data_IF_117250182227
#
_entry.id   IF_117250182227
#
_cell.length_a   1.000
_cell.length_b   1.000
_cell.length_c   1.000
_cell.angle_alpha   90.00
_cell.angle_beta   90.00
_cell.angle_gamma   90.00
#
_symmetry.space_group_name_H-M   'P 1'
#
loop_
_entity.id
_entity.type
_entity.pdbx_description
1 polymer ?
#
# COMPACT_ATOMS: atom_id res chain seq x y z
N UNK A 1 27.56 4.03 -3.52
CA UNK A 1 26.82 3.54 -4.80
C UNK A 1 25.83 4.52 -4.92
N UNK A 2 25.46 5.42 -5.91
CA UNK A 2 24.52 6.42 -6.33
C UNK A 2 24.14 5.42 -7.26
N UNK A 3 22.62 5.38 -6.77
CA UNK A 3 21.29 4.97 -7.81
C UNK A 3 21.34 5.81 -9.03
N UNK A 4 20.89 5.48 -10.56
CA UNK A 4 21.13 6.26 -11.08
C UNK A 4 19.41 6.60 -11.66
N UNK A 5 18.90 7.87 -11.34
CA UNK A 5 17.56 7.71 -11.35
C UNK A 5 17.19 8.29 -12.70
N UNK A 6 18.01 8.13 -13.63
CA UNK A 6 17.77 8.81 -15.60
C UNK A 6 16.60 7.83 -16.15
N UNK A 7 15.75 8.90 -16.17
CA UNK A 7 14.22 8.26 -16.76
C UNK A 7 14.59 7.69 -17.99
N UNK A 8 14.22 6.09 -18.46
CA UNK A 8 14.31 5.90 -19.97
C UNK A 8 12.61 6.19 -20.20
N UNK A 9 12.60 6.73 -21.15
CA UNK A 9 11.30 7.08 -22.19
C UNK A 9 10.93 5.95 -22.76
N UNK A 10 11.43 5.51 -23.81
CA UNK A 10 11.11 4.51 -24.73
C UNK A 10 10.60 3.11 -23.31
N UNK A 11 11.25 2.72 -22.75
CA UNK A 11 10.61 1.51 -21.54
C UNK A 11 9.51 2.39 -20.72
N UNK A 12 9.42 3.56 -20.27
CA UNK A 12 8.47 4.10 -19.49
C UNK A 12 6.90 3.68 -20.91
N UNK A 13 7.36 4.36 -21.52
CA UNK A 13 5.88 4.20 -22.84
C UNK A 13 5.33 2.81 -22.73
N UNK A 14 6.02 2.05 -22.84
CA UNK A 14 6.22 0.32 -22.90
C UNK A 14 5.44 -0.12 -21.93
N UNK A 15 5.69 0.75 -20.98
CA UNK A 15 5.05 -0.04 -19.34
C UNK A 15 3.40 0.58 -19.04
N UNK A 16 3.62 1.73 -19.50
CA UNK A 16 2.03 2.51 -19.51
C UNK A 16 1.34 1.72 -20.84
N UNK A 17 1.43 1.41 -21.80
CA UNK A 17 0.75 0.78 -22.61
C UNK A 17 0.08 -0.50 -22.09
N UNK A 18 1.09 -1.40 -21.73
CA UNK A 18 1.52 -2.70 -21.12
C UNK A 18 0.14 -2.66 -20.00
N UNK A 19 0.16 -1.62 -18.98
CA UNK A 19 -0.83 -1.65 -17.88
C UNK A 19 -2.14 -0.99 -18.28
N UNK A 20 -2.23 -0.35 -19.52
CA UNK A 20 -3.68 -0.37 -19.82
C UNK A 20 -4.11 -1.20 -20.65
N UNK A 21 -3.23 -2.39 -21.35
CA UNK A 21 -3.91 -3.66 -21.73
C UNK A 21 -4.39 -4.11 -20.76
N UNK A 22 -3.87 -4.62 -19.43
CA UNK A 22 -4.50 -5.09 -18.99
C UNK A 22 -4.85 -4.57 -17.62
N UNK A 23 -5.43 -3.49 -18.06
CA UNK A 23 -6.51 -2.49 -17.48
C UNK A 23 -6.24 -2.60 -15.73
N UNK A 24 -4.59 -2.06 -15.54
CA UNK A 24 -3.83 -1.64 -14.41
C UNK A 24 -3.69 -0.09 -14.09
N UNK A 25 -4.86 0.29 -12.85
CA UNK A 25 -5.02 1.41 -12.33
C UNK A 25 -3.68 1.47 -11.62
N UNK A 26 -2.86 2.56 -11.66
CA UNK A 26 -2.24 2.97 -10.62
C UNK A 26 -1.85 4.03 -10.17
N UNK A 27 -1.84 3.55 -8.52
CA UNK A 27 -2.57 4.50 -7.72
C UNK A 27 -1.15 5.77 -7.25
N UNK A 28 -1.91 6.81 -6.84
CA UNK A 28 -0.46 8.08 -6.96
C UNK A 28 0.03 7.86 -5.25
N UNK A 29 1.44 8.74 -5.38
CA UNK A 29 2.27 8.72 -3.97
C UNK A 29 0.82 9.08 -3.10
N UNK A 30 0.08 10.38 -3.52
CA UNK A 30 -0.84 10.85 -2.55
C UNK A 30 -1.67 10.34 -2.19
N UNK A 31 -2.31 9.25 -2.91
CA UNK A 31 -3.78 8.19 -2.30
C UNK A 31 -2.54 7.22 -1.87
N UNK A 32 -1.53 6.97 -1.70
CA UNK A 32 -0.79 5.45 -0.81
C UNK A 32 -0.63 5.99 0.16
N UNK A 33 0.16 7.18 0.37
CA UNK A 33 -0.14 7.84 1.60
C UNK A 33 -1.43 8.12 2.42
N UNK A 34 -2.75 8.61 1.64
CA UNK A 34 -3.62 8.80 2.51
C UNK A 34 -4.84 8.32 1.35
N UNK A 35 -5.39 7.34 2.25
CA UNK A 35 -6.31 6.37 1.79
C UNK A 35 -7.78 7.25 1.24
N UNK A 36 -7.87 8.19 2.10
CA UNK A 36 -8.88 8.67 1.87
C UNK A 36 -9.19 9.41 0.48
N UNK A 37 -8.04 9.70 -0.35
CA UNK A 37 -7.60 10.12 -1.55
C UNK A 37 -8.21 9.49 -2.41
N UNK A 38 -8.34 7.96 -2.31
CA UNK A 38 -8.70 6.70 -3.06
C UNK A 38 -9.75 6.82 -3.65
N UNK A 39 -10.30 6.56 -5.00
CA UNK A 39 -11.95 6.67 -5.48
C UNK A 39 -12.61 6.00 -4.54
N UNK A 40 -13.94 6.05 -4.08
CA UNK A 40 -14.54 5.09 -3.47
C UNK A 40 -15.43 4.07 -4.83
N UNK A 41 -14.77 4.12 -5.53
CA UNK A 41 -14.98 2.82 -6.80
C UNK A 41 -14.05 2.04 -6.56
N UNK A 42 -13.02 2.30 -6.48
CA UNK A 42 -11.51 1.37 -6.05
C UNK A 42 -11.77 0.95 -4.26
N UNK A 43 -11.76 1.56 -3.35
CA UNK A 43 -12.40 1.48 -2.08
C UNK A 43 -13.38 -0.03 -2.21
N UNK A 44 -14.28 0.34 -2.57
CA UNK A 44 -15.64 -1.14 -2.94
C UNK A 44 -14.84 -1.89 -3.40
N UNK A 45 -14.44 -1.95 -4.54
CA UNK A 45 -13.62 -3.30 -5.20
C UNK A 45 -12.52 -4.01 -4.38
N UNK A 46 -11.97 -2.92 -3.58
CA UNK A 46 -11.29 -3.69 -3.03
C UNK A 46 -12.26 -4.75 -1.48
N UNK A 47 -13.46 -4.29 -1.88
CA UNK A 47 -13.74 -5.69 -0.59
C UNK A 47 -14.11 -6.37 -1.08
N UNK A 48 -13.95 -7.20 -2.51
CA UNK A 48 -14.29 -8.28 -2.91
C UNK A 48 -12.86 -8.71 -3.52
N UNK A 49 -11.98 -8.41 -3.44
CA UNK A 49 -10.24 -8.68 -2.95
C UNK A 49 -9.63 -8.88 -2.02
N UNK A 50 -9.23 -10.39 -1.81
CA UNK A 50 -8.00 -11.04 -0.91
C UNK A 50 -7.10 -10.37 -0.64
N UNK A 51 -6.27 -10.40 0.34
CA UNK A 51 -5.58 -9.77 0.10
C UNK A 51 -4.03 -10.59 -0.08
N UNK A 52 -4.33 -11.42 -0.14
CA UNK A 52 -3.03 -12.31 -0.70
C UNK A 52 -3.52 -12.78 -2.64
N UNK A 53 -4.40 -11.89 -2.86
CA UNK A 53 -4.73 -12.06 -4.52
C UNK A 53 -3.68 -11.46 -5.30
N UNK A 54 -3.16 -12.41 -6.22
CA UNK A 54 -2.64 -11.74 -7.40
C UNK A 54 -3.64 -11.02 -8.53
N UNK A 55 -3.69 -9.36 -7.44
CA UNK A 55 -4.49 -8.47 -8.36
C UNK A 55 -4.07 -6.76 -7.94
N UNK A 56 -4.06 -6.89 -9.49
CA UNK A 56 -3.78 -4.81 -9.52
C UNK A 56 -4.23 -3.72 -8.32
N UNK A 57 -5.46 -4.13 -8.14
CA UNK A 57 -6.10 -3.08 -7.03
C UNK A 57 -5.09 -3.49 -5.89
N UNK A 58 -4.59 -4.66 -5.15
CA UNK A 58 -3.61 -4.84 -4.00
C UNK A 58 -2.45 -3.67 -4.23
N UNK A 59 -2.23 -2.87 -5.50
CA UNK A 59 -1.48 -1.95 -5.81
C UNK A 59 -2.26 -0.53 -4.70
N UNK A 60 -3.21 -0.43 -4.26
CA UNK A 60 -3.79 1.27 -3.32
C UNK A 60 -3.75 0.76 -2.17
N UNK A 61 -3.20 -1.03 -1.64
CA UNK A 61 -3.03 -1.25 -0.19
C UNK A 61 -1.71 -1.19 0.23
N UNK A 62 -0.61 -0.62 -0.62
CA UNK A 62 0.74 -0.31 -0.09
C UNK A 62 0.82 0.82 0.60
N UNK A 63 0.77 0.75 1.75
CA UNK A 63 0.22 1.52 2.87
C UNK A 63 -0.02 0.69 4.90
N UNK A 64 0.42 1.06 5.56
CA UNK A 64 0.32 1.19 6.75
C UNK A 64 -1.29 0.93 7.67
N UNK A 65 -1.92 2.25 6.71
CA UNK A 65 -3.23 2.13 6.98
C UNK A 65 -4.06 0.82 6.70
N UNK A 66 -4.31 -0.17 5.97
CA UNK A 66 -4.77 -1.23 6.19
C UNK A 66 -5.23 -1.67 7.49
N UNK A 67 -7.13 -2.03 6.96
CA UNK A 67 -7.78 -2.96 8.08
C UNK A 67 -6.82 -4.40 8.51
N UNK A 68 -6.82 -4.91 9.29
CA UNK A 68 -5.43 -5.58 9.57
C UNK A 68 -6.57 -7.17 9.44
N UNK A 69 -7.36 -7.55 8.09
CA UNK A 69 -8.18 -8.18 7.88
C UNK A 69 -7.58 -9.10 6.79
N UNK A 70 -8.23 -10.68 6.69
CA UNK A 70 -7.59 -11.78 5.38
C UNK A 70 -8.55 -11.12 4.26
N UNK A 71 -9.40 -10.30 4.48
CA UNK A 71 -10.96 -10.71 3.07
C UNK A 71 -11.46 -9.15 3.44
N UNK A 72 -11.40 -8.92 2.43
CA UNK A 72 -12.83 -7.40 2.54
C UNK A 72 -12.01 -6.35 3.25
N UNK A 73 -10.78 -6.42 3.65
CA UNK A 73 -10.38 -4.89 4.38
C UNK A 73 -10.32 -4.40 3.86
N UNK A 74 -10.87 -2.68 4.47
CA UNK A 74 -10.76 -1.58 3.90
C UNK A 74 -9.22 -0.55 4.75
N UNK A 75 -9.70 0.33 5.04
CA UNK A 75 -8.69 1.48 5.51
C UNK A 75 -9.37 2.24 7.05
N UNK A 76 -7.89 2.19 7.82
CA UNK A 76 -8.25 2.17 9.21
C UNK A 76 -6.63 3.15 9.96
N UNK A 77 -6.71 3.02 11.06
CA UNK A 77 -5.23 3.59 11.44
C UNK A 77 -4.14 3.05 11.07
N UNK A 78 -3.02 3.83 11.90
CA UNK A 78 -1.50 3.22 11.16
C UNK A 78 -1.66 1.68 12.10
N UNK A 79 -1.26 0.98 11.71
CA UNK A 79 -1.30 -0.30 12.36
C UNK A 79 0.45 -0.53 12.66
N UNK A 80 -0.07 -0.62 14.49
CA UNK A 80 1.16 -0.30 15.44
C UNK A 80 1.27 -1.38 16.61
N UNK A 81 2.32 -1.84 16.92
CA UNK A 81 2.67 -2.76 18.17
C UNK A 81 3.52 -2.05 19.09
N UNK A 82 2.45 -1.58 20.14
CA UNK A 82 3.53 -0.79 20.88
C UNK A 82 4.53 -2.07 21.72
N UNK A 83 5.50 -2.07 22.30
CA UNK A 83 6.43 -3.04 23.12
C UNK A 83 6.10 -2.80 24.54
N UNK A 84 5.85 -3.04 25.56
CA UNK A 84 5.29 -3.02 27.10
C UNK A 84 6.93 -2.80 27.01
N UNK A 85 7.46 -1.94 28.24
CA UNK A 85 9.03 -2.10 29.15
C UNK A 85 9.01 -3.23 29.52
N UNK A 86 8.14 -3.56 30.16
CA UNK A 86 8.34 -5.21 30.79
C UNK A 86 9.01 -6.15 29.60
N UNK A 87 9.24 -6.01 28.58
CA UNK A 87 9.54 -6.64 27.31
C UNK A 87 11.07 -5.81 26.93
N UNK A 88 10.65 -4.63 26.78
CA UNK A 88 12.11 -3.70 26.32
C UNK A 88 13.25 -3.66 27.21
N UNK A 89 13.14 -3.82 28.39
CA UNK A 89 13.78 -3.20 29.81
C UNK A 89 14.17 -1.73 29.29
N UNK A 90 13.91 -0.86 28.82
CA UNK A 90 14.30 0.49 28.40
C UNK A 90 13.20 1.65 28.49
N UNK A 91 13.53 2.60 29.40
CA UNK A 91 12.06 3.72 29.20
C UNK A 91 11.62 4.44 28.09
N UNK A 92 12.04 4.03 27.17
CA UNK A 92 11.79 4.39 25.45
C UNK A 92 10.66 3.63 25.06
N UNK A 93 9.46 4.53 25.04
CA UNK A 93 8.59 3.88 24.13
C UNK A 93 8.86 3.32 22.66
N UNK A 94 8.48 2.01 22.53
CA UNK A 94 8.96 1.00 21.10
C UNK A 94 7.55 0.51 20.79
N UNK A 95 7.98 1.59 19.32
CA UNK A 95 6.89 0.94 18.66
C UNK A 95 6.94 0.58 17.29
N UNK A 96 6.54 -0.43 16.67
CA UNK A 96 6.49 -1.34 15.58
C UNK A 96 5.22 -1.12 14.33
N UNK A 97 6.01 -0.54 13.42
CA UNK A 97 4.45 -0.28 12.13
C UNK A 97 4.35 -2.03 11.82
N UNK A 98 3.47 -2.48 11.34
CA UNK A 98 3.00 -3.36 10.72
C UNK A 98 2.11 -3.45 9.50
N UNK A 99 2.67 -4.10 8.46
CA UNK A 99 1.70 -3.76 7.27
C UNK A 99 2.71 -4.19 6.22
#
# INVERSE_FOLDING_TARGET
MLIDLTINKERLDHVVERAREQNIIIPTFAQLRDPDKIPEKIKKALKNVGSWDVNPLNLFRVTWKNEPTLEGAGYGDVNIIEFPQQLSGIDARIFVMVG
#
